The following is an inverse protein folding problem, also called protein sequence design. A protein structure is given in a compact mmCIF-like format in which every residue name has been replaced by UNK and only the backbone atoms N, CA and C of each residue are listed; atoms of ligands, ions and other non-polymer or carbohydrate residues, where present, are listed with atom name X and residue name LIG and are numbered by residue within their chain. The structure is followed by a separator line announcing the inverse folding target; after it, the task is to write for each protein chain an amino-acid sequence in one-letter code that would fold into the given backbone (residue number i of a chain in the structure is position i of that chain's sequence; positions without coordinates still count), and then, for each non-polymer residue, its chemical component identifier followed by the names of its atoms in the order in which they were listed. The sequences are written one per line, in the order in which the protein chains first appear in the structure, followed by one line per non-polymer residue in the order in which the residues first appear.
data_IF_495762193417
#
_entry.id   IF_495762193417
#
_cell.length_a   1.000
_cell.length_b   1.000
_cell.length_c   1.000
_cell.angle_alpha   90.00
_cell.angle_beta   90.00
_cell.angle_gamma   90.00
#
_symmetry.space_group_name_H-M   'P 1'
#
loop_
_entity.id
_entity.type
_entity.pdbx_description
1 polymer ?
#
# COMPACT_ATOMS: atom_id res chain seq x y z
N UNK A 1 9.59 -35.19 14.97
CA UNK A 1 10.90 -35.02 14.70
C UNK A 1 10.78 -34.03 13.44
N UNK A 2 11.77 -33.39 13.33
CA UNK A 2 11.33 -31.80 12.14
C UNK A 2 12.63 -31.81 11.48
N UNK A 3 12.47 -32.26 9.72
CA UNK A 3 13.63 -32.68 9.00
C UNK A 3 14.43 -31.57 8.94
N UNK A 4 14.15 -30.41 9.18
CA UNK A 4 14.67 -28.82 8.96
C UNK A 4 16.01 -28.64 9.46
N UNK A 5 15.96 -29.31 10.48
CA UNK A 5 17.04 -29.21 11.83
C UNK A 5 17.60 -30.09 12.52
N UNK A 6 16.90 -31.35 12.00
CA UNK A 6 17.65 -32.43 12.58
C UNK A 6 18.79 -33.30 11.13
N UNK A 7 20.16 -33.32 11.80
CA UNK A 7 21.12 -33.67 10.90
C UNK A 7 21.36 -35.11 10.64
N UNK A 8 21.18 -35.09 9.09
CA UNK A 8 21.31 -36.36 8.22
C UNK A 8 22.53 -37.47 8.88
N UNK A 9 22.09 -38.63 9.00
CA UNK A 9 23.53 -39.50 9.29
C UNK A 9 24.50 -39.33 8.47
N UNK A 10 24.19 -38.90 7.23
CA UNK A 10 25.98 -39.13 6.34
C UNK A 10 26.38 -37.83 6.66
N UNK A 11 25.88 -36.51 6.59
CA UNK A 11 26.29 -35.50 6.49
C UNK A 11 26.81 -34.83 8.08
N UNK A 12 26.07 -34.89 8.88
CA UNK A 12 26.21 -34.26 10.11
C UNK A 12 25.92 -33.07 10.55
N UNK A 13 25.01 -32.55 9.14
CA UNK A 13 24.65 -31.36 9.55
C UNK A 13 22.91 -31.14 8.57
N UNK A 14 22.40 -30.27 9.42
CA UNK A 14 20.92 -30.14 9.06
C UNK A 14 20.74 -29.77 7.13
N UNK A 15 19.82 -30.38 6.47
CA UNK A 15 19.41 -29.16 4.96
C UNK A 15 19.67 -27.88 4.93
N UNK A 16 18.96 -27.03 6.04
CA UNK A 16 18.97 -25.73 5.84
C UNK A 16 20.48 -25.14 6.13
N UNK A 17 21.39 -25.94 6.73
CA UNK A 17 22.80 -25.28 6.71
C UNK A 17 23.35 -26.00 5.29
N UNK A 18 23.06 -27.01 4.57
CA UNK A 18 23.57 -27.20 3.25
C UNK A 18 23.00 -26.43 2.37
N UNK A 19 21.61 -26.24 2.09
CA UNK A 19 21.26 -25.78 0.76
C UNK A 19 21.35 -23.79 1.23
N UNK A 20 21.10 -23.14 2.19
CA UNK A 20 21.13 -21.94 2.47
C UNK A 20 22.19 -21.72 3.42
N UNK A 21 23.11 -22.16 3.92
CA UNK A 21 23.81 -22.10 4.91
C UNK A 21 23.06 -20.95 6.19
N UNK A 22 22.37 -21.55 6.39
CA UNK A 22 21.38 -20.78 7.68
C UNK A 22 21.34 -21.62 8.86
N UNK A 23 21.78 -21.59 10.08
CA UNK A 23 22.00 -21.99 11.07
C UNK A 23 19.97 -21.87 11.94
N UNK A 24 19.03 -22.71 11.77
CA UNK A 24 18.12 -22.37 12.82
C UNK A 24 18.24 -22.48 13.52
N UNK A 25 18.03 -21.55 14.69
CA UNK A 25 17.58 -21.66 16.19
C UNK A 25 16.37 -21.66 16.53
N UNK A 26 15.96 -22.61 16.98
CA UNK A 26 14.26 -23.28 17.05
C UNK A 26 13.71 -22.60 18.03
N UNK A 27 14.18 -21.43 18.27
CA UNK A 27 12.96 -20.24 18.58
C UNK A 27 13.20 -18.86 18.18
N UNK A 28 12.21 -18.76 17.44
CA UNK A 28 11.86 -17.49 16.75
C UNK A 28 10.75 -16.95 17.54
N UNK A 29 10.85 -16.43 18.75
CA UNK A 29 9.26 -15.53 19.30
C UNK A 29 9.11 -14.45 18.74
N UNK A 30 7.52 -14.58 18.18
CA UNK A 30 7.06 -13.39 17.01
C UNK A 30 7.51 -12.60 17.37
N UNK A 31 8.01 -11.45 16.54
CA UNK A 31 7.90 -10.40 15.78
C UNK A 31 6.51 -9.89 15.27
N UNK A 32 5.62 -9.49 16.34
CA UNK A 32 4.69 -9.33 15.65
C UNK A 32 4.16 -7.47 16.19
N UNK A 33 4.62 -6.45 16.21
CA UNK A 33 4.06 -4.91 16.47
C UNK A 33 4.66 -4.57 15.25
N UNK A 34 4.56 -3.53 14.44
CA UNK A 34 3.79 -2.10 15.13
C UNK A 34 2.79 -1.27 13.95
N UNK A 35 1.31 -0.27 14.18
CA UNK A 35 0.62 -0.61 15.25
C UNK A 35 -0.31 -0.56 14.71
N UNK A 36 -1.78 -0.53 15.52
CA UNK A 36 -3.05 -0.34 15.66
C UNK A 36 -3.57 -0.18 16.66
N UNK A 37 -4.23 1.42 16.96
CA UNK A 37 -4.73 1.83 18.14
C UNK A 37 -5.61 1.28 19.07
N UNK A 38 -6.73 0.58 17.74
CA UNK A 38 -7.59 0.09 18.31
C UNK A 38 -8.45 -0.98 17.02
N UNK A 39 -8.55 -2.05 17.49
CA UNK A 39 -9.14 -2.73 16.49
C UNK A 39 -10.46 -2.81 15.66
N UNK A 40 -11.05 -1.62 16.34
CA UNK A 40 -12.10 -0.98 15.45
C UNK A 40 -11.56 0.06 14.91
N UNK A 41 -10.28 0.85 14.46
CA UNK A 41 -9.84 1.44 13.39
C UNK A 41 -10.11 0.89 12.25
N UNK A 42 -10.52 2.28 11.22
CA UNK A 42 -10.81 1.91 10.01
C UNK A 42 -8.81 2.00 9.16
N UNK A 43 -8.56 0.89 8.36
CA UNK A 43 -7.25 0.67 7.88
C UNK A 43 -6.88 1.81 7.01
N UNK A 44 -7.63 2.82 6.72
CA UNK A 44 -7.77 3.86 5.67
C UNK A 44 -8.16 4.92 6.67
N UNK A 45 -7.60 6.45 5.99
CA UNK A 45 -7.97 7.23 6.30
C UNK A 45 -9.24 8.21 6.06
N UNK A 46 -10.25 8.83 6.33
CA UNK A 46 -11.39 9.24 5.40
C UNK A 46 -11.11 10.67 4.46
N UNK A 47 -10.06 11.14 5.34
CA UNK A 47 -8.92 12.29 4.55
C UNK A 47 -8.63 11.83 3.55
N UNK A 48 -9.31 12.69 1.96
CA UNK A 48 -9.16 12.02 0.49
C UNK A 48 -7.77 13.02 0.44
N UNK A 49 -7.17 12.15 -0.79
CA UNK A 49 -5.90 12.54 -1.22
C UNK A 49 -5.73 12.31 -2.80
N UNK A 50 -5.22 13.89 -3.66
CA UNK A 50 -4.96 13.53 -4.81
C UNK A 50 -4.04 12.89 -5.27
N UNK A 51 -3.97 12.15 -6.08
CA UNK A 51 -2.66 11.55 -7.09
C UNK A 51 -2.08 12.29 -7.48
N UNK A 52 -1.02 12.95 -7.28
CA UNK A 52 0.04 13.69 -8.75
C UNK A 52 0.59 13.12 -9.60
N UNK A 53 1.57 12.01 -9.17
CA UNK A 53 2.00 11.13 -9.97
C UNK A 53 1.92 10.15 -9.88
N UNK A 54 1.98 8.78 -10.94
CA UNK A 54 1.89 7.48 -11.30
C UNK A 54 2.75 6.92 -12.05
N UNK A 55 3.53 6.10 -11.30
CA UNK A 55 4.69 5.43 -11.93
C UNK A 55 5.21 3.77 -11.63
N UNK A 56 4.03 3.40 -12.23
CA UNK A 56 3.80 1.85 -12.22
C UNK A 56 2.86 1.61 -11.19
N UNK A 57 3.59 0.66 -9.96
CA UNK A 57 3.05 0.46 -8.66
C UNK A 57 3.59 1.59 -7.74
N UNK A 58 4.32 2.37 -7.99
CA UNK A 58 4.46 3.80 -7.46
C UNK A 58 3.65 4.81 -7.49
N UNK A 59 3.15 5.13 -6.63
CA UNK A 59 2.16 6.16 -6.49
C UNK A 59 2.89 7.86 -5.71
N UNK A 60 2.48 8.83 -5.90
CA UNK A 60 2.60 10.22 -5.71
C UNK A 60 1.16 10.97 -5.43
N UNK A 61 0.91 11.05 -3.93
CA UNK A 61 -0.34 11.09 -3.31
C UNK A 61 -0.02 12.49 -2.42
N UNK A 62 -1.18 13.61 -2.79
CA UNK A 62 -1.07 15.05 -1.68
C UNK A 62 -2.18 14.55 -1.05
N UNK A 63 -1.89 15.41 0.07
CA UNK A 63 -2.97 15.68 0.73
C UNK A 63 -3.76 16.72 1.06
N UNK A 64 -4.90 17.14 0.15
CA UNK A 64 -5.51 18.13 -0.19
C UNK A 64 -5.63 19.35 1.28
N UNK A 65 -5.58 19.15 2.30
CA UNK A 65 -5.60 19.65 3.74
C UNK A 65 -4.49 20.40 4.06
N UNK A 66 -3.45 19.69 3.41
CA UNK A 66 -2.01 20.15 4.40
C UNK A 66 -1.15 20.69 3.18
N UNK A 67 -1.06 19.63 1.49
CA UNK A 67 -0.22 20.40 0.53
C UNK A 67 1.30 18.56 0.71
N UNK A 68 1.24 18.09 2.00
CA UNK A 68 1.61 17.02 2.01
C UNK A 68 1.69 16.36 1.21
N UNK A 69 3.10 16.19 0.59
CA UNK A 69 3.12 14.40 -0.51
C UNK A 69 3.79 13.42 0.35
N UNK A 70 3.33 12.46 0.19
CA UNK A 70 3.54 10.76 0.21
C UNK A 70 3.92 10.09 -0.76
N UNK A 71 5.08 9.34 -0.65
CA UNK A 71 5.06 8.54 -1.65
C UNK A 71 4.22 6.36 -1.02
N UNK A 72 3.87 6.30 -2.03
CA UNK A 72 2.95 5.23 -1.52
C UNK A 72 2.86 3.99 -2.22
N UNK A 73 2.75 2.67 -2.23
CA UNK A 73 2.54 1.67 -3.55
C UNK A 73 0.53 1.85 -3.40
N UNK A 74 0.47 1.38 -4.62
CA UNK A 74 -0.92 1.48 -5.25
C UNK A 74 -1.86 0.28 -4.35
N UNK A 75 -1.04 -0.82 -4.05
CA UNK A 75 -1.58 -1.74 -3.27
C UNK A 75 -2.35 -0.95 -2.01
N UNK A 76 -1.60 -0.19 -1.47
CA UNK A 76 -1.96 0.62 0.04
C UNK A 76 -2.79 2.15 -0.66
N UNK A 77 -3.70 1.86 -1.43
CA UNK A 77 -4.61 3.22 -2.00
C UNK A 77 -5.82 2.28 -2.06
N UNK A 78 -6.74 3.10 -1.61
CA UNK A 78 -8.36 2.54 -2.27
C UNK A 78 -8.94 3.98 -3.06
N UNK A 79 -9.96 3.32 -4.08
CA UNK A 79 -10.28 4.11 -5.06
C UNK A 79 -11.31 4.79 -4.39
N UNK A 80 -11.75 6.24 -3.64
CA UNK A 80 -12.96 7.36 -3.31
C UNK A 80 -13.93 6.72 -4.11
N UNK A 81 -15.44 6.64 -3.95
CA UNK A 81 -16.77 7.03 -4.61
C UNK A 81 -16.73 8.15 -4.72
N UNK A 82 -15.94 9.36 -5.63
CA UNK A 82 -15.95 10.37 -5.73
C UNK A 82 -16.27 11.10 -6.99
N UNK A 83 -16.55 12.17 -7.36
CA UNK A 83 -15.41 13.03 -8.28
C UNK A 83 -14.72 12.85 -8.98
N UNK A 84 -14.62 12.29 -9.97
CA UNK A 84 -12.44 12.15 -10.17
C UNK A 84 -12.03 13.22 -11.11
N UNK A 85 -11.27 14.33 -10.38
CA UNK A 85 -11.00 15.91 -10.68
C UNK A 85 -9.77 15.36 -11.38
N UNK A 86 -9.58 15.21 -12.74
CA UNK A 86 -8.20 15.16 -13.41
C UNK A 86 -7.58 16.16 -13.45
N UNK A 87 -6.97 16.14 -12.60
CA UNK A 87 -5.95 18.17 -12.23
C UNK A 87 -4.95 17.59 -12.95
N UNK A 88 -4.85 17.85 -14.85
CA UNK A 88 -4.09 18.03 -15.09
C UNK A 88 -2.84 19.41 -14.86
N UNK A 89 -1.89 19.14 -15.18
CA UNK A 89 -0.93 20.55 -14.96
C UNK A 89 -0.32 20.91 -16.38
N UNK A 90 -1.35 21.43 -16.96
CA UNK A 90 -1.36 22.60 -18.29
C UNK A 90 -2.54 23.18 -18.12
N UNK A 91 -2.33 24.52 -18.17
CA UNK A 91 -3.29 25.26 -17.16
C UNK A 91 -4.23 25.73 -17.61
N UNK A 92 -5.45 26.50 -16.80
CA UNK A 92 -6.55 27.13 -17.88
C UNK A 92 -8.11 26.16 -17.01
N UNK A 93 -9.15 27.54 -16.77
CA UNK A 93 -10.06 27.68 -16.91
C UNK A 93 -11.07 26.37 -15.82
N UNK A 94 -11.42 26.85 -14.55
CA UNK A 94 -13.04 26.56 -13.78
C UNK A 94 -13.62 26.41 -15.31
N UNK A 95 -14.46 25.14 -15.53
CA UNK A 95 -15.68 24.79 -16.01
C UNK A 95 -16.57 24.15 -15.34
N UNK A 96 -17.06 25.14 -14.09
CA UNK A 96 -18.05 24.47 -13.08
C UNK A 96 -19.42 24.59 -14.32
N UNK A 97 -20.40 23.94 -13.88
CA UNK A 97 -22.24 23.97 -15.01
C UNK A 97 -22.07 24.68 -15.74
N UNK A 98 -23.48 24.36 -16.36
CA UNK A 98 -24.40 23.46 -15.93
C UNK A 98 -24.93 22.69 -16.88
N UNK A 99 -26.33 21.94 -16.63
CA UNK A 99 -27.29 21.11 -17.24
C UNK A 99 -28.37 22.12 -16.89
N UNK A 100 -28.98 22.50 -17.90
CA UNK A 100 -30.16 23.23 -18.05
C UNK A 100 -30.64 22.63 -19.87
N UNK A 101 -31.66 21.81 -19.06
CA UNK A 101 -32.95 21.38 -20.48
C UNK A 101 -33.55 22.58 -21.56
N UNK A 102 -33.78 22.51 -22.33
CA UNK A 102 -35.06 23.39 -22.83
C UNK A 102 -35.22 22.74 -23.77
N UNK A 103 -36.63 22.65 -24.69
CA UNK A 103 -37.00 22.45 -25.93
C UNK A 103 -37.54 23.12 -27.57
N UNK A 104 -37.53 22.43 -28.49
CA UNK A 104 -38.45 23.18 -29.20
C UNK A 104 -37.46 24.11 -30.79
N UNK A 105 -38.10 23.89 -31.71
CA UNK A 105 -39.16 23.22 -32.71
C UNK A 105 -38.02 22.88 -33.78
#
# INVERSE_FOLDING_TARGET
MMYNATPHTTTGKPPAELFFRRQFRDKIPAVKNTVKENKLVPNFNSTPHTVVKKNGSDVQVENDETGQQYRRNVVHLKKTEGQWKVINTAGDEETSLEQNNEHHT
#
